data_IF_485495942561
#
_entry.id   IF_485495942561
#
_cell.length_a   1.000
_cell.length_b   1.000
_cell.length_c   1.000
_cell.angle_alpha   90.00
_cell.angle_beta   90.00
_cell.angle_gamma   90.00
#
_symmetry.space_group_name_H-M   'P 1'
#
loop_
_entity.id
_entity.type
_entity.pdbx_description
1 polymer ?
#
# COMPACT_ATOMS: atom_id res chain seq x y z
N UNK A 1 -17.08 -4.58 -7.43
CA UNK A 1 -16.53 -5.27 -6.11
C UNK A 1 -14.79 -5.01 -6.64
N UNK A 2 -14.06 -5.15 -7.85
CA UNK A 2 -13.00 -4.65 -8.68
C UNK A 2 -13.15 -5.51 -10.17
N UNK A 3 -13.19 -4.68 -11.28
CA UNK A 3 -13.28 -4.92 -12.64
C UNK A 3 -11.90 -4.80 -13.11
N UNK A 4 -10.59 -5.73 -13.38
CA UNK A 4 -9.62 -5.52 -14.04
C UNK A 4 -9.03 -4.90 -15.02
N UNK A 5 -10.43 -5.65 -16.32
CA UNK A 5 -10.10 -4.89 -17.64
C UNK A 5 -10.67 -3.48 -17.74
N UNK A 6 -11.59 -3.24 -17.03
CA UNK A 6 -12.08 -1.96 -17.16
C UNK A 6 -10.77 -0.76 -16.09
N UNK A 7 -10.23 -1.35 -14.92
CA UNK A 7 -9.28 -0.59 -14.82
C UNK A 7 -8.11 0.20 -15.35
N UNK A 8 -7.53 -1.34 -16.39
CA UNK A 8 -6.97 -1.27 -17.24
C UNK A 8 -7.41 -0.51 -18.57
N UNK A 9 -8.78 -0.65 -19.28
CA UNK A 9 -8.94 0.25 -19.93
C UNK A 9 -9.09 1.85 -19.90
N UNK A 10 -9.51 2.39 -18.69
CA UNK A 10 -9.28 3.52 -18.09
C UNK A 10 -8.07 3.84 -17.60
N UNK A 11 -6.98 3.10 -17.48
CA UNK A 11 -5.70 3.60 -16.83
C UNK A 11 -5.47 3.82 -15.67
N UNK A 12 -6.75 3.32 -14.98
CA UNK A 12 -7.12 4.00 -13.12
C UNK A 12 -7.99 3.30 -12.67
N UNK A 13 -7.59 3.19 -11.33
CA UNK A 13 -8.64 2.22 -10.44
C UNK A 13 -9.97 2.78 -10.48
N UNK A 14 -11.04 2.55 -10.64
CA UNK A 14 -11.86 2.75 -10.07
C UNK A 14 -12.24 3.43 -8.63
N UNK A 15 -13.31 4.36 -8.74
CA UNK A 15 -12.99 5.37 -7.48
C UNK A 15 -14.04 4.58 -6.57
N UNK A 16 -14.86 3.57 -6.98
CA UNK A 16 -15.57 3.09 -5.67
C UNK A 16 -15.19 1.59 -5.07
N UNK A 17 -14.35 1.06 -6.32
CA UNK A 17 -13.30 0.36 -5.62
C UNK A 17 -12.19 0.62 -4.74
N UNK A 18 -11.84 2.14 -5.02
CA UNK A 18 -10.38 2.31 -4.53
C UNK A 18 -11.54 2.91 -2.84
N UNK A 19 -12.28 3.50 -2.86
CA UNK A 19 -12.95 3.62 -1.31
C UNK A 19 -13.11 2.34 -1.16
N UNK A 20 -13.90 1.46 -1.33
CA UNK A 20 -13.66 0.00 -0.74
C UNK A 20 -12.38 -0.28 -0.25
N UNK A 21 -11.45 -0.41 -0.97
CA UNK A 21 -9.81 -1.26 -0.23
C UNK A 21 -9.64 -0.30 0.63
N UNK A 22 -10.14 1.43 0.64
CA UNK A 22 -9.64 2.27 1.93
C UNK A 22 -10.28 1.52 3.36
N UNK A 23 -12.01 1.34 3.06
CA UNK A 23 -12.69 1.03 4.16
C UNK A 23 -12.60 -0.93 4.49
N UNK A 24 -11.64 -1.48 3.16
CA UNK A 24 -11.16 -2.91 3.85
C UNK A 24 -9.87 -3.18 4.82
N UNK A 25 -9.23 -1.97 4.77
CA UNK A 25 -8.00 -1.75 5.47
C UNK A 25 -6.55 -2.34 4.30
N UNK A 26 -6.71 -2.43 3.21
CA UNK A 26 -6.16 -2.67 2.46
C UNK A 26 -4.46 -1.99 2.17
N UNK A 27 -4.85 -0.62 2.50
CA UNK A 27 -3.83 0.02 2.61
C UNK A 27 -2.51 -0.14 3.63
N UNK A 28 -3.01 -0.60 4.50
CA UNK A 28 -2.38 -0.57 6.08
C UNK A 28 -2.04 -2.20 6.69
N UNK A 29 -1.83 -3.04 5.68
CA UNK A 29 -1.61 -4.26 6.08
C UNK A 29 -1.25 -4.51 7.40
N UNK A 30 0.10 -4.35 7.07
CA UNK A 30 1.51 -4.71 8.34
C UNK A 30 1.18 -3.58 9.27
N UNK A 31 0.43 -2.66 9.52
CA UNK A 31 0.80 -1.49 10.11
C UNK A 31 0.00 -1.97 11.45
N UNK A 32 0.45 -1.49 12.74
CA UNK A 32 -0.09 -2.22 14.08
C UNK A 32 -1.33 -1.74 14.24
N UNK A 33 -2.59 -2.59 14.99
CA UNK A 33 -3.42 -2.54 15.12
C UNK A 33 -3.89 -0.57 15.91
N UNK A 34 -3.30 -0.88 16.79
CA UNK A 34 -2.92 0.45 17.81
C UNK A 34 -2.18 1.88 16.83
N UNK A 35 -1.72 1.56 15.82
CA UNK A 35 -1.80 2.89 14.28
C UNK A 35 -2.87 2.51 13.57
N UNK A 36 -3.69 2.38 13.50
CA UNK A 36 -4.90 2.24 12.88
C UNK A 36 -4.42 0.54 11.13
N UNK A 37 -3.50 -0.09 11.43
CA UNK A 37 -3.99 -1.05 10.50
C UNK A 37 -4.62 -1.80 10.75
N UNK A 38 -3.56 -3.46 10.39
CA UNK A 38 -4.62 -5.04 10.36
C UNK A 38 -3.35 -5.43 11.36
N UNK A 39 -1.73 -4.96 11.64
CA UNK A 39 -0.88 -5.90 12.39
C UNK A 39 -0.92 -7.30 11.28
N UNK A 40 -0.72 -7.81 10.25
CA UNK A 40 -0.37 -8.81 9.93
C UNK A 40 1.20 -9.10 9.83
N UNK A 41 1.10 -10.04 9.76
CA UNK A 41 2.36 -11.02 9.81
C UNK A 41 3.03 -10.92 8.47
N UNK A 42 4.21 -10.97 7.96
CA UNK A 42 4.57 -11.86 6.46
C UNK A 42 4.32 -12.51 5.62
N UNK A 43 3.67 -13.84 6.43
CA UNK A 43 2.79 -14.86 5.83
C UNK A 43 1.66 -14.26 5.69
N UNK A 44 0.93 -14.05 6.67
CA UNK A 44 -0.71 -13.64 6.47
C UNK A 44 -0.35 -12.49 5.56
N UNK A 45 0.56 -11.27 5.26
CA UNK A 45 0.01 -10.25 4.22
C UNK A 45 0.68 -11.07 2.96
N UNK A 46 1.74 -12.27 3.01
CA UNK A 46 1.83 -12.64 1.77
C UNK A 46 0.35 -13.52 0.98
N UNK A 47 -0.15 -14.16 2.32
CA UNK A 47 -1.39 -14.67 1.53
C UNK A 47 -2.54 -13.75 1.45
N UNK A 48 -2.75 -12.42 1.39
CA UNK A 48 -3.50 -11.70 0.53
C UNK A 48 -3.06 -10.94 -0.28
N UNK A 49 -1.66 -10.23 -0.31
CA UNK A 49 -0.61 -10.08 -1.62
C UNK A 49 -1.14 -11.43 -3.07
N UNK A 50 -1.06 -12.53 -2.72
CA UNK A 50 -1.15 -13.56 -3.49
C UNK A 50 -2.86 -13.28 -4.08
N UNK A 51 -3.57 -13.24 -3.09
CA UNK A 51 -5.03 -12.72 -4.01
C UNK A 51 -5.55 -11.67 -4.44
N UNK A 52 -4.22 -10.57 -4.55
CA UNK A 52 -4.40 -9.21 -4.89
C UNK A 52 -3.65 -9.80 -6.36
N UNK A 53 -3.28 -10.55 -6.44
CA UNK A 53 -2.10 -10.75 -7.81
C UNK A 53 -3.01 -11.33 -8.55
N UNK A 54 -3.08 -12.74 -8.25
CA UNK A 54 -4.30 -13.42 -8.56
C UNK A 54 -5.63 -12.64 -9.85
N UNK A 55 -5.99 -11.39 -9.15
CA UNK A 55 -7.22 -10.76 -9.80
C UNK A 55 -6.91 -9.23 -10.36
N UNK A 56 -5.67 -8.37 -9.59
CA UNK A 56 -5.52 -7.48 -10.73
C UNK A 56 -4.72 -6.72 -9.87
N UNK A 57 -3.33 -7.36 -11.08
CA UNK A 57 -2.01 -6.50 -10.56
C UNK A 57 -1.50 -4.89 -10.54
N UNK A 58 -2.75 -4.23 -11.10
CA UNK A 58 -2.48 -2.48 -11.35
C UNK A 58 -2.82 -2.41 -9.41
N UNK A 59 -4.21 -3.35 -9.23
CA UNK A 59 -4.15 -2.51 -8.21
C UNK A 59 -3.29 -3.13 -7.05
N UNK A 60 -2.59 -4.43 -7.09
CA UNK A 60 -1.40 -4.59 -6.53
C UNK A 60 -0.53 -3.92 -6.01
N UNK A 61 -0.05 -2.76 -7.22
CA UNK A 61 1.23 -2.50 -7.70
C UNK A 61 0.68 -0.92 -6.61
N UNK A 62 -0.33 -0.26 -7.07
CA UNK A 62 -0.56 0.12 -6.00
C UNK A 62 -0.49 0.44 -4.47
N UNK A 63 -1.07 -0.87 -4.32
CA UNK A 63 -1.29 -1.05 -2.95
C UNK A 63 0.03 -1.48 -1.97
N UNK A 64 1.17 -1.90 -3.23
CA UNK A 64 2.44 -2.39 -2.59
C UNK A 64 3.27 -1.28 -2.78
N UNK A 65 3.01 -0.36 -3.98
CA UNK A 65 4.12 0.93 -3.62
C UNK A 65 3.65 1.92 -1.99
N UNK A 66 2.32 1.87 -1.84
CA UNK A 66 2.14 2.07 -0.58
C UNK A 66 2.58 1.32 -0.08
N UNK A 67 2.28 0.45 0.19
CA UNK A 67 3.36 -0.08 1.92
C UNK A 67 4.07 -0.98 2.09
N UNK A 68 4.44 -1.46 0.84
CA UNK A 68 5.64 -2.54 0.68
C UNK A 68 6.89 -1.62 0.78
N UNK A 69 6.68 -0.46 0.12
CA UNK A 69 7.99 0.12 0.18
C UNK A 69 7.77 1.59 0.60
N UNK A 70 6.61 2.30 -0.29
CA UNK A 70 6.01 3.93 0.46
C UNK A 70 6.48 4.52 1.80
N UNK A 71 5.69 3.59 2.82
CA UNK A 71 5.89 4.02 4.33
C UNK A 71 6.02 2.64 4.74
N UNK A 72 7.40 2.02 4.08
CA UNK A 72 7.94 0.88 4.79
C UNK A 72 9.24 1.17 5.74
N UNK A 73 9.54 2.13 4.89
CA UNK A 73 11.03 2.56 5.75
C UNK A 73 10.53 3.24 7.55
N UNK A 74 9.07 3.66 7.48
CA UNK A 74 9.02 4.34 8.52
C UNK A 74 8.30 2.90 9.66
N UNK A 75 7.88 1.79 9.42
CA UNK A 75 7.71 0.81 9.84
C UNK A 75 8.91 0.15 10.26
N UNK A 76 10.13 0.15 9.72
CA UNK A 76 11.30 -0.34 9.87
C UNK A 76 12.38 0.27 10.51
N UNK A 77 12.47 1.64 10.27
CA UNK A 77 13.19 2.58 10.70
C UNK A 77 12.66 4.19 11.88
N UNK A 78 11.37 4.22 11.59
CA UNK A 78 11.08 5.26 12.04
C UNK A 78 11.82 5.41 13.74
N UNK A 79 11.25 6.27 14.36
CA UNK A 79 11.32 6.30 15.75
C UNK A 79 9.65 6.76 15.99
N UNK A 80 9.84 6.45 17.62
CA UNK A 80 8.34 6.18 18.25
C UNK A 80 7.71 7.66 17.49
N UNK A 81 8.32 8.34 17.43
CA UNK A 81 7.34 10.14 16.97
C UNK A 81 7.12 10.20 15.86
N UNK A 82 7.69 9.39 14.54
CA UNK A 82 7.62 9.22 13.58
C UNK A 82 6.27 8.63 13.17
N UNK A 83 6.50 6.88 13.89
CA UNK A 83 5.39 6.06 14.17
C UNK A 83 4.40 6.92 13.83
N UNK A 84 4.21 6.88 15.75
CA UNK A 84 3.16 7.76 15.75
C UNK A 84 2.15 8.92 15.62
N UNK A 85 3.33 9.91 14.54
CA UNK A 85 2.84 10.84 13.36
C UNK A 85 2.15 10.75 12.05
N UNK A 86 3.12 9.04 11.44
CA UNK A 86 2.88 9.00 9.85
C UNK A 86 1.88 7.93 9.66
N UNK A 87 2.30 6.62 10.55
CA UNK A 87 1.17 5.61 10.04
C UNK A 87 -0.21 5.80 10.31
N UNK A 88 -0.67 6.69 11.59
CA UNK A 88 -2.26 6.22 11.19
C UNK A 88 -2.55 7.53 9.55
N UNK A 89 -1.73 8.28 9.37
CA UNK A 89 -2.68 9.19 8.53
C UNK A 89 -2.00 8.41 6.53
N UNK A 90 -1.32 6.92 6.88
CA UNK A 90 -0.81 6.45 5.71
C UNK A 90 -2.50 5.38 5.55
N UNK A 91 -2.22 5.12 6.64
CA UNK A 91 -3.42 3.60 6.92
C UNK A 91 -5.19 4.62 6.76
N UNK A 92 -4.66 5.83 6.98
CA UNK A 92 -6.12 6.92 7.08
C UNK A 92 -6.22 7.75 5.93
N UNK A 93 -5.81 7.08 4.52
CA UNK A 93 -6.28 7.68 3.62
C UNK A 93 -5.33 8.82 2.66
N UNK A 94 -4.21 8.78 3.21
CA UNK A 94 -2.77 9.30 2.71
C UNK A 94 -2.42 8.80 2.23
N UNK A 95 -1.88 8.75 0.64
CA UNK A 95 -1.31 7.89 0.01
C UNK A 95 0.40 8.44 0.10
N UNK A 96 1.17 7.18 0.32
CA UNK A 96 2.61 7.12 0.22
C UNK A 96 3.29 6.43 -1.28
N UNK A 97 4.55 7.28 -1.01
CA UNK A 97 5.11 6.26 -2.02
C UNK A 97 6.83 6.56 -2.15
N UNK A 98 7.31 5.87 -3.08
CA UNK A 98 8.83 5.25 -2.46
C UNK A 98 9.66 6.18 -3.89
N UNK A 99 10.03 7.24 -3.74
CA UNK A 99 10.64 8.55 -4.80
C UNK A 99 12.10 8.64 -4.52
N UNK A 100 12.73 6.86 -4.80
CA UNK A 100 14.39 6.78 -5.19
C UNK A 100 14.66 7.55 -6.45
N UNK A 101 13.97 6.54 -7.63
CA UNK A 101 13.91 6.98 -9.50
C UNK A 101 14.75 7.67 -9.41
N UNK A 102 15.86 8.88 -10.36
CA UNK A 102 15.66 9.93 -11.01
C UNK A 102 16.08 10.20 -12.35
N UNK A 103 16.16 10.86 -13.13
CA UNK A 103 16.70 10.36 -14.64
C UNK A 103 17.40 9.77 -14.70
N UNK A 104 19.04 10.63 -13.66
CA UNK A 104 20.08 9.74 -13.83
C UNK A 104 20.32 8.36 -13.10
N UNK A 105 19.69 8.20 -12.50
CA UNK A 105 19.84 6.83 -11.41
C UNK A 105 18.68 6.35 -11.20
N UNK A 106 18.91 4.87 -11.30
CA UNK A 106 18.04 3.75 -11.31
C UNK A 106 18.41 2.41 -10.57
N UNK A 107 19.27 1.51 -11.45
CA UNK A 107 20.42 0.64 -10.86
C UNK A 107 21.02 0.76 -9.99
N UNK A 108 21.72 1.90 -9.91
CA UNK A 108 22.72 2.65 -9.64
C UNK A 108 22.27 3.61 -8.96
N UNK A 109 21.74 3.52 -7.58
CA UNK A 109 21.13 4.08 -6.68
C UNK A 109 21.51 4.45 -5.29
#
# INVERSE_FOLDING_TARGET
VNDPAKNDADAQIEQGTLAGLWELGAFGLQVPAELGGLGLNNTQYARLVEVVGAHDLGVGITLGAHQSIGFKGILLFGDERQRAHYLPRVTGGEYAAFCLTEPSSGSDA
#
